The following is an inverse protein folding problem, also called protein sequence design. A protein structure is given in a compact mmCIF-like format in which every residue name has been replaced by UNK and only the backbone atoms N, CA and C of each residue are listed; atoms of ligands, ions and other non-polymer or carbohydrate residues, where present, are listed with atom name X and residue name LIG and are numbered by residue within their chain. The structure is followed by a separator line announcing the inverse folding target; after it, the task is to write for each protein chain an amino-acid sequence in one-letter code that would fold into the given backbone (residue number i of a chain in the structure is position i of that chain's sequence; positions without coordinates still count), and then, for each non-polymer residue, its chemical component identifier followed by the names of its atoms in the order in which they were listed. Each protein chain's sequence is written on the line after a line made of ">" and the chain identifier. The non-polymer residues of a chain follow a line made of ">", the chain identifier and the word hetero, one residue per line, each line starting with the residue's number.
data_IF_428380289900
#
_entry.id   IF_428380289900
#
_cell.length_a   1.000
_cell.length_b   1.000
_cell.length_c   1.000
_cell.angle_alpha   90.00
_cell.angle_beta   90.00
_cell.angle_gamma   90.00
#
_symmetry.space_group_name_H-M   'P 1'
#
loop_
_entity.id
_entity.type
_entity.pdbx_description
1 polymer ?
#
# COMPACT_ATOMS: atom_id res chain seq x y z
N UNK A 1 -4.92 -7.50 -16.80
CA UNK A 1 -5.41 -6.18 -17.15
C UNK A 1 -4.65 -5.64 -15.55
N UNK A 2 -3.37 -4.95 -15.23
CA UNK A 2 -3.06 -4.44 -14.31
C UNK A 2 -3.41 -2.86 -14.16
N UNK A 3 -3.93 -2.33 -13.30
CA UNK A 3 -4.84 -1.19 -12.82
C UNK A 3 -3.55 -0.51 -12.76
N UNK A 4 -3.46 0.75 -13.42
CA UNK A 4 -2.54 1.50 -13.06
C UNK A 4 -2.85 2.27 -11.77
N UNK A 5 -1.36 2.12 -10.87
CA UNK A 5 -1.89 2.89 -9.42
C UNK A 5 -2.47 4.25 -9.59
N UNK A 6 -4.37 4.74 -8.68
CA UNK A 6 -4.03 5.94 -8.74
C UNK A 6 -3.31 6.66 -8.15
N UNK A 7 -2.08 6.35 -7.52
CA UNK A 7 -1.17 6.79 -6.70
C UNK A 7 0.13 6.55 -6.88
N UNK A 8 0.77 7.28 -8.08
CA UNK A 8 1.94 6.83 -8.45
C UNK A 8 3.39 6.85 -7.45
N UNK A 9 3.36 7.93 -6.69
CA UNK A 9 4.17 7.95 -5.74
C UNK A 9 4.51 7.28 -4.40
N UNK A 10 3.46 6.50 -4.20
CA UNK A 10 3.26 5.33 -3.16
C UNK A 10 3.44 3.87 -3.87
N UNK A 11 3.62 4.06 -5.11
CA UNK A 11 3.24 2.40 -6.30
C UNK A 11 4.95 2.86 -6.03
N UNK A 12 5.58 3.63 -6.32
CA UNK A 12 7.04 3.78 -6.97
C UNK A 12 8.01 3.96 -5.18
N UNK A 13 7.48 4.34 -4.12
CA UNK A 13 8.13 4.38 -3.29
C UNK A 13 7.84 2.84 -3.04
N UNK A 14 6.91 1.94 -2.68
CA UNK A 14 6.95 0.71 -2.08
C UNK A 14 7.71 -0.43 -3.26
N UNK A 15 7.37 0.07 -4.89
CA UNK A 15 8.44 -0.93 -5.77
C UNK A 15 9.94 -1.07 -5.26
N UNK A 16 10.28 0.18 -4.65
CA UNK A 16 11.81 -0.04 -4.26
C UNK A 16 12.68 -0.80 -3.44
N UNK A 17 11.05 -1.20 -2.45
CA UNK A 17 11.52 -2.14 -0.73
C UNK A 17 11.76 -3.49 -1.20
N UNK A 18 12.47 -3.81 -0.15
CA UNK A 18 13.09 -5.66 -0.17
C UNK A 18 11.92 -6.18 -0.36
N UNK A 19 10.44 -5.77 0.54
CA UNK A 19 9.24 -6.43 0.43
C UNK A 19 8.67 -6.58 -0.78
N UNK A 20 8.94 -5.38 -1.93
CA UNK A 20 8.25 -5.20 -2.96
C UNK A 20 7.42 -6.45 -3.81
N UNK A 21 8.24 -7.64 -3.79
CA UNK A 21 7.34 -8.88 -4.65
C UNK A 21 6.45 -9.73 -3.47
N UNK A 22 6.33 -9.50 -2.36
CA UNK A 22 5.31 -9.79 -1.16
C UNK A 22 3.83 -9.20 -1.03
N UNK A 23 4.04 -8.09 -1.51
CA UNK A 23 3.05 -7.12 -1.40
C UNK A 23 2.05 -6.98 -3.07
N UNK A 24 0.70 -6.55 -2.48
CA UNK A 24 0.07 -6.24 -4.09
C UNK A 24 -0.84 -4.72 -3.75
N UNK A 25 -0.53 -3.71 -4.64
CA UNK A 25 -0.65 -2.70 -4.04
C UNK A 25 -1.81 -2.41 -5.33
N UNK A 26 -3.50 -2.22 -4.77
CA UNK A 26 -4.58 -2.11 -5.17
C UNK A 26 -4.58 -0.33 -5.22
N UNK A 27 -5.09 0.03 -6.13
CA UNK A 27 -5.67 1.79 -6.72
C UNK A 27 -7.12 1.18 -6.84
N UNK A 28 -7.96 1.50 -5.85
CA UNK A 28 -9.20 1.69 -6.00
C UNK A 28 -9.80 2.60 -6.32
N UNK A 29 -10.21 2.61 -7.80
CA UNK A 29 -10.51 3.37 -8.74
C UNK A 29 -11.86 3.98 -8.35
N UNK A 30 -12.51 4.67 -7.55
CA UNK A 30 -13.60 5.27 -6.97
C UNK A 30 -13.73 6.53 -7.91
N UNK A 31 -14.94 6.63 -8.47
CA UNK A 31 -15.19 7.92 -9.77
C UNK A 31 -15.51 9.19 -8.66
N UNK A 32 -15.71 8.87 -6.82
CA UNK A 32 -16.03 9.84 -5.90
C UNK A 32 -14.96 9.94 -4.97
N UNK A 33 -14.27 9.27 -5.39
CA UNK A 33 -13.34 9.43 -4.02
C UNK A 33 -11.86 8.93 -4.46
N UNK A 34 -10.85 10.42 -4.87
CA UNK A 34 -9.54 10.47 -5.43
C UNK A 34 -8.60 9.95 -4.44
N UNK A 35 -7.42 9.19 -4.66
CA UNK A 35 -6.63 8.69 -4.04
C UNK A 35 -6.76 7.62 -3.09
N UNK A 36 -7.63 6.50 -3.13
CA UNK A 36 -7.94 5.53 -2.28
C UNK A 36 -7.13 4.38 -3.31
N UNK A 37 -6.08 3.94 -1.86
CA UNK A 37 -5.60 2.73 -2.61
C UNK A 37 -5.52 1.74 -1.41
N UNK A 38 -5.80 0.47 -1.54
CA UNK A 38 -4.86 -0.94 -0.27
C UNK A 38 -3.71 -1.47 -1.31
N UNK A 39 -3.37 -1.57 0.12
CA UNK A 39 -1.81 -2.47 0.41
C UNK A 39 -2.30 -3.74 0.58
N UNK A 40 -1.96 -4.97 0.26
CA UNK A 40 -2.21 -6.76 0.23
C UNK A 40 -1.16 -7.31 0.21
N UNK A 41 -0.81 -8.08 1.34
CA UNK A 41 0.00 -9.13 0.92
C UNK A 41 -0.28 -10.13 0.51
N UNK A 42 0.74 -10.68 -0.81
CA UNK A 42 0.40 -11.85 -1.58
C UNK A 42 -0.02 -12.92 -1.28
N UNK A 43 0.52 -13.51 0.28
CA UNK A 43 0.78 -14.59 0.64
C UNK A 43 -0.54 -14.88 1.98
N UNK A 44 -1.33 -14.31 2.24
CA UNK A 44 -2.06 -14.08 3.07
C UNK A 44 -3.58 -13.36 2.34
N UNK A 45 -3.10 -12.61 1.74
CA UNK A 45 -4.81 -11.76 1.18
C UNK A 45 -5.05 -10.52 2.18
N UNK A 46 -4.33 -10.41 3.03
CA UNK A 46 -4.54 -9.52 4.36
C UNK A 46 -3.97 -8.52 3.78
N UNK A 47 -4.76 -7.07 4.19
CA UNK A 47 -5.17 -5.58 4.28
C UNK A 47 -4.16 -4.63 4.74
N UNK A 48 -3.40 -4.44 4.68
CA UNK A 48 -2.36 -3.70 5.80
C UNK A 48 -2.81 -2.58 5.69
N UNK A 49 -2.99 -1.76 4.41
CA UNK A 49 -3.20 -0.13 4.91
C UNK A 49 -5.22 0.36 3.76
N UNK A 50 -5.64 0.65 4.31
CA UNK A 50 -7.10 1.22 3.38
C UNK A 50 -6.84 2.47 3.82
N UNK A 51 -7.21 3.47 3.22
CA UNK A 51 -7.55 4.65 3.00
C UNK A 51 -8.91 4.49 3.83
N UNK A 52 -10.04 3.68 3.58
CA UNK A 52 -11.88 3.37 4.13
C UNK A 52 -11.37 3.54 5.54
N UNK A 53 -9.74 3.14 6.22
CA UNK A 53 -9.81 2.88 7.54
C UNK A 53 -9.50 4.14 8.30
N UNK A 54 -9.65 4.90 7.40
CA UNK A 54 -9.17 6.54 8.02
C UNK A 54 -7.66 6.78 8.06
N UNK A 55 -7.03 6.02 7.46
CA UNK A 55 -5.44 6.05 7.00
C UNK A 55 -5.27 7.37 5.62
N UNK A 56 -4.32 8.40 5.89
CA UNK A 56 -4.38 9.07 5.12
C UNK A 56 -4.02 8.59 3.27
N UNK A 57 -3.59 9.85 2.37
CA UNK A 57 -2.82 9.43 1.10
C UNK A 57 -1.65 9.15 1.21
N UNK A 58 -1.23 9.07 2.15
CA UNK A 58 0.67 9.15 2.12
C UNK A 58 1.22 9.84 1.73
N UNK A 59 1.02 10.77 1.73
CA UNK A 59 1.24 12.48 0.22
C UNK A 59 2.21 12.75 1.02
N UNK A 60 2.73 12.44 2.07
CA UNK A 60 4.20 12.56 2.87
C UNK A 60 4.92 11.78 2.95
N UNK A 61 6.95 12.08 2.72
CA UNK A 61 7.88 11.14 3.18
C UNK A 61 7.15 10.54 4.66
N UNK A 62 6.66 10.92 5.37
CA UNK A 62 6.48 10.18 6.95
C UNK A 62 5.41 9.47 6.56
N UNK A 63 4.42 9.59 6.37
CA UNK A 63 3.09 8.55 6.33
C UNK A 63 3.69 7.30 5.34
N UNK A 64 4.55 7.59 4.13
CA UNK A 64 5.29 6.74 3.14
C UNK A 64 6.00 5.51 3.80
N UNK A 65 6.67 6.00 4.60
CA UNK A 65 8.31 5.53 5.68
C UNK A 65 7.24 4.29 7.06
N UNK A 66 5.94 5.14 7.24
CA UNK A 66 5.16 4.36 8.76
C UNK A 66 4.34 3.25 7.71
N UNK A 67 3.95 3.13 6.43
CA UNK A 67 3.55 2.35 5.65
C UNK A 67 4.40 0.98 5.35
N UNK A 68 5.74 1.74 4.94
CA UNK A 68 6.36 0.51 5.43
C UNK A 68 7.07 -0.27 6.33
N UNK A 69 7.17 0.39 7.59
CA UNK A 69 7.13 0.07 8.83
C UNK A 69 6.26 -1.11 8.92
N UNK A 70 5.04 -0.63 9.03
CA UNK A 70 3.82 -1.48 9.27
C UNK A 70 3.67 -2.82 8.22
N UNK A 71 4.24 -2.39 7.34
CA UNK A 71 4.57 -3.52 6.22
C UNK A 71 5.36 -4.51 6.40
N UNK A 72 6.23 -4.13 7.08
CA UNK A 72 7.78 -5.03 7.49
C UNK A 72 7.50 -5.68 8.86
N UNK A 73 6.92 -5.21 10.22
CA UNK A 73 6.26 -5.33 11.03
C UNK A 73 5.59 -6.86 11.05
N UNK A 74 4.41 -6.75 9.84
CA UNK A 74 3.44 -7.45 9.53
C UNK A 74 4.00 -9.12 9.16
N UNK A 75 5.45 -8.81 8.21
CA UNK A 75 5.61 -9.49 7.26
C UNK A 75 6.63 -10.59 8.37
N UNK A 76 7.48 -9.57 8.93
CA UNK A 76 7.93 -10.23 10.06
C UNK A 76 7.41 -10.68 11.21
N UNK A 77 6.33 -10.53 11.54
CA UNK A 77 5.34 -11.74 12.63
C UNK A 77 4.86 -12.86 12.14
N UNK A 78 4.69 -12.66 10.71
CA UNK A 78 4.63 -13.73 10.16
C UNK A 78 5.92 -14.82 9.71
N UNK A 79 7.25 -14.73 9.59
CA UNK A 79 8.17 -15.76 9.87
C UNK A 79 8.58 -16.23 10.82
#
# INVERSE_FOLDING_TARGET
>A
MRLRPSIPWVADYLSKQPFADQIELIGAKDVRVTGNFEVTVKSTGQTLHSKRAGKGKAESARERAMIAEQIVDLLDEME
#
